data_IF_412544638495
#
_entry.id   IF_412544638495
#
_cell.length_a   1.000
_cell.length_b   1.000
_cell.length_c   1.000
_cell.angle_alpha   90.00
_cell.angle_beta   90.00
_cell.angle_gamma   90.00
#
_symmetry.space_group_name_H-M   'P 1'
#
loop_
_entity.id
_entity.type
_entity.pdbx_description
1 polymer ?
#
# COMPACT_ATOMS: atom_id res chain seq x y z
N UNK A 1 0.90 -22.06 -0.08
CA UNK A 1 1.83 -20.78 0.30
C UNK A 1 0.11 -19.22 -0.70
N UNK A 2 -0.55 -18.96 0.11
CA UNK A 2 -1.50 -18.52 -0.50
C UNK A 2 -0.19 -16.99 -1.07
N UNK A 3 -0.21 -16.10 -2.75
CA UNK A 3 0.35 -15.10 -3.35
C UNK A 3 -0.30 -13.71 -3.14
N UNK A 4 -0.05 -13.13 -1.81
CA UNK A 4 -0.10 -12.05 -1.89
C UNK A 4 0.42 -10.78 -1.79
N UNK A 5 1.87 -11.05 -2.60
CA UNK A 5 2.76 -10.52 -3.54
C UNK A 5 1.71 -10.07 -4.96
N UNK A 6 1.43 -10.87 -5.71
CA UNK A 6 0.36 -9.85 -7.16
C UNK A 6 -0.45 -9.13 -6.57
N UNK A 7 -1.16 -9.36 -5.46
CA UNK A 7 -2.14 -8.49 -5.00
C UNK A 7 -1.64 -6.89 -3.99
N UNK A 8 -0.73 -7.10 -4.04
CA UNK A 8 -0.31 -5.73 -3.55
C UNK A 8 0.57 -4.82 -4.47
N UNK A 9 1.04 -5.83 -5.81
CA UNK A 9 1.45 -5.01 -6.53
C UNK A 9 0.58 -4.83 -7.44
N UNK A 10 -0.53 -5.13 -7.54
CA UNK A 10 -2.08 -4.28 -8.66
C UNK A 10 -2.02 -3.20 -8.11
N UNK A 11 -2.40 -3.01 -6.36
CA UNK A 11 -3.57 -2.19 -5.95
C UNK A 11 -1.98 -1.14 -6.22
N UNK A 12 -0.44 -1.00 -5.65
CA UNK A 12 0.16 0.04 -6.11
C UNK A 12 0.00 0.82 -7.19
N UNK A 13 -0.27 -0.45 -8.46
CA UNK A 13 -0.75 0.68 -9.90
C UNK A 13 -1.96 1.34 -9.70
N UNK A 14 -2.91 0.66 -9.11
CA UNK A 14 -4.45 1.56 -9.08
C UNK A 14 -3.85 2.77 -8.21
N UNK A 15 -3.15 2.47 -6.80
CA UNK A 15 -2.95 3.77 -5.98
C UNK A 15 -2.25 4.79 -6.57
N UNK A 16 -1.37 4.54 -7.31
CA UNK A 16 -0.44 5.23 -7.89
C UNK A 16 -0.92 6.48 -8.83
N UNK A 17 -2.49 5.48 -10.14
CA UNK A 17 -2.76 6.84 -10.80
C UNK A 17 -3.46 7.65 -9.98
N UNK A 18 -4.07 7.16 -8.41
CA UNK A 18 -5.75 7.84 -8.15
C UNK A 18 -4.89 8.69 -7.12
N UNK A 19 -3.20 8.60 -6.74
CA UNK A 19 -2.44 9.60 -5.81
C UNK A 19 -1.75 9.97 -6.21
N UNK A 20 -1.03 10.60 -7.34
CA UNK A 20 -0.11 11.10 -8.52
C UNK A 20 0.69 12.59 -7.32
N UNK A 21 0.06 13.04 -5.87
CA UNK A 21 1.20 13.64 -5.37
C UNK A 21 1.46 12.48 -4.02
N UNK A 22 1.45 11.18 -4.21
CA UNK A 22 2.13 10.11 -3.57
C UNK A 22 3.23 8.84 -4.29
N UNK A 23 4.68 9.41 -3.75
CA UNK A 23 5.32 8.19 -4.94
C UNK A 23 5.20 6.32 -3.94
N UNK A 24 4.42 5.90 -4.83
CA UNK A 24 4.56 4.29 -4.99
C UNK A 24 6.24 3.68 -5.56
N UNK A 25 6.69 2.91 -5.17
CA UNK A 25 7.72 1.83 -5.43
C UNK A 25 7.51 0.60 -5.11
N UNK A 26 8.04 -0.16 -5.67
CA UNK A 26 7.96 -1.59 -5.03
C UNK A 26 9.73 -2.00 -5.46
N UNK A 27 10.28 -3.31 -4.88
CA UNK A 27 11.80 -3.45 -4.86
C UNK A 27 11.75 -5.22 -4.59
N UNK A 28 12.14 -6.11 -4.85
CA UNK A 28 12.62 -7.26 -4.50
C UNK A 28 13.23 -7.12 -3.11
N UNK A 29 12.61 -7.65 -1.79
CA UNK A 29 13.29 -7.75 -0.81
C UNK A 29 14.40 -8.38 -0.58
N UNK A 30 15.47 -8.78 -1.12
CA UNK A 30 16.82 -9.90 -1.34
C UNK A 30 17.61 -8.31 -1.57
N UNK A 31 17.38 -7.78 -2.91
CA UNK A 31 17.93 -6.50 -3.31
C UNK A 31 17.75 -5.49 -2.63
N UNK A 32 16.84 -5.10 -1.76
CA UNK A 32 16.84 -4.13 -0.94
C UNK A 32 17.36 -4.45 0.53
N UNK A 33 17.51 -5.48 0.89
CA UNK A 33 18.44 -5.87 2.22
C UNK A 33 18.42 -7.60 2.11
N UNK A 34 19.73 -7.31 2.08
CA UNK A 34 20.79 -8.89 1.91
C UNK A 34 19.77 -9.69 2.78
N UNK A 35 19.66 -11.28 2.55
CA UNK A 35 19.41 -11.90 3.46
C UNK A 35 17.65 -11.73 4.13
N UNK A 36 16.63 -10.96 3.64
CA UNK A 36 15.81 -10.29 4.50
C UNK A 36 14.68 -11.42 4.21
N UNK A 37 14.16 -11.87 5.44
CA UNK A 37 13.50 -12.96 5.80
C UNK A 37 11.84 -13.06 4.67
N UNK A 38 11.59 -14.41 3.76
CA UNK A 38 10.50 -13.91 2.68
C UNK A 38 9.13 -13.94 3.04
N UNK A 39 9.05 -14.68 4.96
CA UNK A 39 7.53 -14.95 5.25
C UNK A 39 7.54 -13.41 6.11
N UNK A 40 8.68 -12.63 6.13
CA UNK A 40 8.37 -11.31 6.71
C UNK A 40 7.85 -10.16 5.31
N UNK A 41 7.34 -10.40 4.17
CA UNK A 41 7.40 -10.21 2.59
C UNK A 41 5.53 -10.35 2.39
N UNK A 42 4.82 -9.72 1.63
CA UNK A 42 5.50 -8.09 1.28
C UNK A 42 5.43 -7.00 2.48
N UNK A 43 6.10 -6.25 2.79
CA UNK A 43 6.62 -5.18 3.73
C UNK A 43 6.31 -4.03 3.16
N UNK A 44 5.36 -3.09 3.61
CA UNK A 44 5.33 -1.81 3.76
C UNK A 44 6.41 -0.91 4.54
N UNK A 45 6.82 -0.27 3.83
CA UNK A 45 7.60 1.33 4.18
C UNK A 45 7.19 2.54 3.82
N UNK A 46 6.78 3.07 4.76
CA UNK A 46 5.97 4.58 4.78
C UNK A 46 6.76 5.80 5.21
N UNK A 47 7.63 6.45 4.18
CA UNK A 47 8.80 7.51 4.23
C UNK A 47 7.82 8.84 4.50
N UNK A 48 7.93 9.65 5.01
CA UNK A 48 7.74 11.43 5.14
C UNK A 48 9.15 12.11 6.22
N UNK A 49 9.33 13.05 5.20
CA UNK A 49 9.98 14.32 5.82
C UNK A 49 11.81 13.30 6.22
N UNK A 50 12.02 12.04 5.14
CA UNK A 50 13.03 11.91 5.73
C UNK A 50 12.79 10.37 6.94
N UNK A 51 11.94 10.58 7.62
CA UNK A 51 11.48 9.59 8.74
C UNK A 51 10.48 8.34 7.88
N UNK A 52 10.61 6.84 8.72
CA UNK A 52 10.35 5.97 8.72
C UNK A 52 8.62 6.10 9.67
N UNK A 53 7.69 6.65 8.92
CA UNK A 53 6.29 6.88 9.70
C UNK A 53 5.67 5.51 9.65
N UNK A 54 5.70 4.51 8.97
CA UNK A 54 4.73 3.11 9.62
C UNK A 54 5.87 2.14 8.72
N UNK A 55 5.72 1.19 8.94
CA UNK A 55 6.37 -0.51 8.46
C UNK A 55 5.19 -1.49 8.67
N UNK A 56 4.82 -1.92 7.85
CA UNK A 56 4.11 -3.22 7.90
C UNK A 56 4.65 -4.32 7.69
N UNK A 57 5.11 -5.20 8.50
CA UNK A 57 5.52 -6.85 7.99
C UNK A 57 4.63 -8.04 7.26
N UNK A 58 4.33 -8.01 6.35
CA UNK A 58 3.09 -8.67 5.90
C UNK A 58 1.99 -7.81 5.51
N UNK A 59 0.87 -8.16 4.54
CA UNK A 59 -0.33 -7.62 5.07
C UNK A 59 -1.20 -8.40 5.92
N UNK A 60 -0.66 -9.17 6.99
CA UNK A 60 -1.67 -9.73 7.95
C UNK A 60 -2.22 -8.69 8.64
N UNK A 61 -1.08 -7.53 8.86
CA UNK A 61 -1.77 -6.22 9.87
C UNK A 61 -2.51 -5.43 8.81
N UNK A 62 -3.07 -5.46 7.76
CA UNK A 62 -3.95 -5.15 6.98
C UNK A 62 -5.19 -5.72 7.24
N UNK A 63 -5.60 -6.71 5.58
CA UNK A 63 -6.55 -7.46 5.70
C UNK A 63 -6.18 -8.72 4.75
N UNK A 64 -5.16 -8.90 5.21
CA UNK A 64 -4.05 -10.25 4.72
C UNK A 64 -4.21 -10.21 3.09
N UNK A 65 -4.52 -11.70 2.72
CA UNK A 65 -5.15 -11.75 1.02
C UNK A 65 -5.97 -11.20 0.82
N UNK A 66 -6.87 -10.62 1.91
CA UNK A 66 -8.22 -10.00 1.34
C UNK A 66 -7.78 -8.14 0.73
N UNK A 67 -6.82 -7.80 1.19
CA UNK A 67 -5.94 -6.55 1.19
C UNK A 67 -6.66 -5.95 -0.01
N UNK A 68 -7.53 -4.91 -0.02
CA UNK A 68 -7.90 -4.07 -0.90
C UNK A 68 -7.48 -2.63 -1.20
N UNK A 69 -8.03 -2.29 -2.13
CA UNK A 69 -7.42 -0.46 -2.66
C UNK A 69 -7.87 0.42 -1.18
N UNK A 70 -9.11 0.08 -0.80
CA UNK A 70 -9.80 1.09 0.62
C UNK A 70 -8.24 0.65 1.75
N UNK A 71 -8.06 -0.54 1.93
CA UNK A 71 -7.17 -0.57 3.21
C UNK A 71 -6.18 0.33 2.55
N UNK A 72 -5.32 0.48 1.44
CA UNK A 72 -3.91 1.02 1.42
C UNK A 72 -4.82 2.67 1.41
N UNK A 73 -6.30 2.98 1.18
CA UNK A 73 -6.67 4.40 1.50
C UNK A 73 -6.32 4.91 3.16
N UNK A 74 -7.31 4.00 3.51
CA UNK A 74 -7.05 4.18 5.24
C UNK A 74 -5.64 4.31 5.84
N UNK A 75 -4.52 3.31 5.13
CA UNK A 75 -3.03 3.80 5.29
C UNK A 75 -2.77 5.06 4.83
N UNK A 76 -2.78 5.11 4.01
CA UNK A 76 -2.68 6.81 3.17
C UNK A 76 -3.44 7.74 3.82
N UNK A 77 -4.07 7.62 4.71
CA UNK A 77 -4.96 8.90 5.86
C UNK A 77 -3.98 8.47 7.12
N UNK A 78 -3.81 7.04 7.46
CA UNK A 78 -3.46 7.09 9.22
C UNK A 78 -1.79 7.94 9.14
N UNK A 79 -1.19 7.65 7.95
CA UNK A 79 0.29 8.04 7.82
C UNK A 79 0.18 9.67 7.49
N UNK A 80 -1.27 10.38 7.50
CA UNK A 80 -1.39 11.89 6.47
C UNK A 80 -0.39 12.47 5.08
N UNK A 81 -0.64 11.04 4.47
CA UNK A 81 -0.19 11.32 3.27
C UNK A 81 -1.49 12.18 2.50
N UNK A 82 -2.42 11.65 2.81
CA UNK A 82 -3.97 11.54 2.15
C UNK A 82 -4.87 12.43 3.22
N UNK A 83 -5.74 13.09 3.37
CA UNK A 83 -6.49 13.95 4.49
C UNK A 83 -7.93 13.41 4.71
N UNK A 84 -8.70 12.74 5.19
CA UNK A 84 -9.58 12.31 5.68
C UNK A 84 -11.02 12.79 5.04
N UNK A 85 -10.91 13.98 4.24
CA UNK A 85 -11.65 15.18 3.28
C UNK A 85 -11.06 14.77 2.05
N UNK A 86 -10.21 14.05 1.55
CA UNK A 86 -9.96 14.12 0.17
C UNK A 86 -10.74 13.42 -0.56
N UNK A 87 -10.88 14.22 -1.66
CA UNK A 87 -12.04 13.75 -3.18
C UNK A 87 -12.17 12.20 -3.55
N UNK A 88 -10.86 12.06 -3.40
CA UNK A 88 -10.56 10.71 -4.22
C UNK A 88 -10.72 9.67 -2.99
N UNK A 89 -10.93 9.32 -2.05
CA UNK A 89 -11.36 8.49 -1.08
C UNK A 89 -12.92 8.38 -1.34
N UNK A 90 -13.56 9.41 -1.88
CA UNK A 90 -15.40 8.78 -2.28
C UNK A 90 -15.24 7.66 -3.57
N UNK A 91 -16.49 6.85 -3.19
CA UNK A 91 -16.10 5.93 -4.92
C UNK A 91 -17.33 7.05 -5.95
N UNK A 92 -15.98 6.97 -6.95
CA UNK A 92 -17.60 6.60 -7.96
C UNK A 92 -18.65 5.92 -8.02
N UNK A 93 -19.61 5.93 -6.96
CA UNK A 93 -20.93 5.84 -7.84
C UNK A 93 -21.05 5.91 -9.22
N UNK A 94 -20.89 5.15 -10.32
CA UNK A 94 -21.12 5.71 -11.44
C UNK A 94 -20.25 4.96 -12.22
N UNK A 95 -20.66 3.61 -12.59
CA UNK A 95 -20.02 2.84 -13.55
C UNK A 95 -21.35 1.59 -14.10
N UNK A 96 -22.58 2.28 -13.98
CA UNK A 96 -23.67 1.47 -14.25
C UNK A 96 -24.83 2.08 -14.97
N UNK A 97 -24.51 2.34 -16.22
CA UNK A 97 -25.72 3.02 -17.26
C UNK A 97 -25.10 1.63 -18.55
#
# INVERSE_FOLDING_TARGET
>A
MLNSRPVLSELWRQAARKYGDVKFCEMRADLCIEGYPEKNTPTILVYKDGDIKRQIVTLAQLNGVRTGLRDLERLLVEVGAVTENDMRLRRKDDDED
#
